data_IF_176925437025
#
_entry.id   IF_176925437025
#
_cell.length_a   1.000
_cell.length_b   1.000
_cell.length_c   1.000
_cell.angle_alpha   90.00
_cell.angle_beta   90.00
_cell.angle_gamma   90.00
#
_symmetry.space_group_name_H-M   'P 1'
#
loop_
_entity.id
_entity.type
_entity.pdbx_description
1 polymer ?
#
# COMPACT_ATOMS: atom_id res chain seq x y z
N UNK A 1 4.94 -20.48 -14.85
CA UNK A 1 4.97 -19.20 -14.74
C UNK A 1 4.75 -18.96 -13.28
N UNK A 2 5.60 -18.41 -12.40
CA UNK A 2 5.68 -17.81 -11.54
C UNK A 2 5.04 -16.39 -11.33
N UNK A 3 3.86 -16.07 -11.09
CA UNK A 3 3.59 -14.34 -11.26
C UNK A 3 4.23 -14.00 -10.23
N UNK A 4 5.25 -13.46 -10.58
CA UNK A 4 6.26 -12.33 -10.12
C UNK A 4 6.02 -10.74 -9.90
N UNK A 5 5.07 -10.80 -10.45
CA UNK A 5 4.82 -9.26 -10.66
C UNK A 5 4.09 -8.60 -9.29
N UNK A 6 3.46 -9.50 -9.03
CA UNK A 6 2.39 -8.91 -7.77
C UNK A 6 3.13 -8.51 -6.57
N UNK A 7 5.09 -9.16 -6.38
CA UNK A 7 5.79 -8.28 -5.35
C UNK A 7 6.10 -7.44 -5.95
N UNK A 8 6.27 -6.19 -4.61
CA UNK A 8 6.55 -5.05 -5.60
C UNK A 8 8.18 -4.69 -4.96
N UNK A 9 9.03 -5.79 -4.25
CA UNK A 9 10.06 -5.99 -3.68
C UNK A 9 11.28 -5.55 -5.08
N UNK A 10 12.10 -4.78 -5.05
CA UNK A 10 12.84 -4.71 -6.02
C UNK A 10 14.12 -4.88 -5.02
N UNK A 11 15.27 -6.05 -5.57
CA UNK A 11 16.42 -6.13 -5.51
C UNK A 11 17.09 -5.34 -6.00
N UNK A 12 18.12 -4.79 -5.35
CA UNK A 12 19.51 -3.92 -4.85
C UNK A 12 19.97 -3.36 -3.97
N UNK A 13 21.42 -3.16 -4.36
CA UNK A 13 22.34 -3.22 -3.68
C UNK A 13 22.41 -2.03 -2.74
N UNK A 14 21.63 -1.26 -1.70
CA UNK A 14 21.49 0.23 -1.43
C UNK A 14 21.21 0.10 0.24
N UNK A 15 21.61 0.76 1.09
CA UNK A 15 22.16 1.20 2.11
C UNK A 15 20.74 0.70 2.98
N UNK A 16 19.24 1.57 2.48
CA UNK A 16 18.36 1.18 2.92
C UNK A 16 17.42 -0.43 2.77
N UNK A 17 18.23 -1.16 1.43
CA UNK A 17 17.93 -2.24 1.46
C UNK A 17 18.06 -3.29 2.72
N UNK A 18 19.92 -2.46 2.77
CA UNK A 18 20.12 -3.69 4.11
C UNK A 18 19.61 -3.70 5.55
N UNK A 19 18.96 -2.35 6.14
CA UNK A 19 18.75 -2.01 7.09
C UNK A 19 17.61 -3.40 7.43
N UNK A 20 17.18 -3.74 9.04
CA UNK A 20 16.32 -4.24 9.57
C UNK A 20 14.83 -4.14 9.12
N UNK A 21 14.17 -4.92 8.72
CA UNK A 21 12.87 -4.93 8.30
C UNK A 21 12.27 -3.76 9.63
N UNK A 22 12.17 -4.30 10.71
CA UNK A 22 11.78 -3.94 12.15
C UNK A 22 11.88 -2.58 11.99
N UNK A 23 13.19 -1.79 12.14
CA UNK A 23 13.57 -0.12 11.84
C UNK A 23 12.85 0.37 10.71
N UNK A 24 12.92 -0.33 9.55
CA UNK A 24 12.26 0.44 8.26
C UNK A 24 10.43 0.64 8.45
N UNK A 25 9.92 -0.85 8.59
CA UNK A 25 8.55 -0.45 9.24
C UNK A 25 8.53 0.76 10.12
N UNK A 26 8.49 0.58 11.62
CA UNK A 26 8.54 1.93 12.76
C UNK A 26 8.47 3.11 12.37
N UNK A 27 9.69 2.89 11.38
CA UNK A 27 10.50 4.57 10.51
C UNK A 27 8.84 5.12 9.50
N UNK A 28 8.79 4.22 9.26
CA UNK A 28 7.47 4.08 7.92
C UNK A 28 6.34 4.60 8.44
N UNK A 29 5.75 3.56 9.53
CA UNK A 29 4.44 4.28 9.80
C UNK A 29 4.49 5.41 11.01
N UNK A 30 6.34 5.69 11.70
CA UNK A 30 6.29 6.47 12.38
C UNK A 30 5.83 7.91 11.10
N UNK A 31 6.54 8.05 10.28
CA UNK A 31 6.69 8.87 9.18
C UNK A 31 5.09 9.62 8.63
N UNK A 32 4.18 8.08 8.76
CA UNK A 32 3.35 8.32 7.91
C UNK A 32 2.41 8.75 8.72
N UNK A 33 2.00 8.94 10.10
CA UNK A 33 1.48 9.11 11.21
C UNK A 33 2.08 10.77 11.27
N UNK A 34 3.23 10.74 11.47
CA UNK A 34 3.70 12.23 11.68
C UNK A 34 2.97 13.33 10.66
N UNK A 35 2.89 12.81 9.15
CA UNK A 35 2.17 13.63 8.11
C UNK A 35 1.15 13.35 8.13
N UNK A 36 0.45 12.45 8.67
CA UNK A 36 -1.24 12.56 9.17
C UNK A 36 -1.75 13.63 10.01
N UNK A 37 -0.53 13.37 11.18
CA UNK A 37 -1.02 14.35 12.41
C UNK A 37 -0.96 15.76 12.08
N UNK A 38 0.16 16.32 11.52
CA UNK A 38 0.69 17.99 10.77
C UNK A 38 -0.50 18.61 10.50
N UNK A 39 -0.81 19.63 10.68
CA UNK A 39 -2.20 20.43 10.83
C UNK A 39 -2.11 20.97 9.57
N UNK A 40 -3.08 21.21 8.76
CA UNK A 40 -3.37 21.53 7.62
C UNK A 40 -2.21 23.05 7.48
N UNK A 41 -2.32 23.48 5.91
CA UNK A 41 -1.67 24.64 5.78
C UNK A 41 -0.41 25.08 6.36
N UNK A 42 0.42 23.77 7.41
CA UNK A 42 2.05 24.29 7.51
C UNK A 42 2.95 23.67 6.24
N UNK A 43 3.14 24.48 5.35
CA UNK A 43 3.67 24.00 4.03
C UNK A 43 5.35 24.07 4.33
N UNK A 44 5.94 24.64 5.08
CA UNK A 44 7.24 24.08 5.45
C UNK A 44 7.54 23.03 5.83
N UNK A 45 6.60 22.41 7.02
CA UNK A 45 6.42 21.06 7.61
C UNK A 45 6.63 20.21 6.34
N UNK A 46 5.53 20.35 5.49
CA UNK A 46 4.74 19.32 4.24
C UNK A 46 6.55 19.37 3.52
N UNK A 47 7.43 20.35 3.55
CA UNK A 47 8.66 20.25 2.21
C UNK A 47 9.59 19.87 2.46
N UNK A 48 9.35 19.75 4.26
CA UNK A 48 10.42 19.53 4.97
C UNK A 48 10.53 17.54 4.58
N UNK A 49 8.98 17.15 5.01
CA UNK A 49 8.73 15.68 4.75
C UNK A 49 8.68 15.41 3.54
N UNK A 50 8.57 15.36 2.78
CA UNK A 50 8.88 15.62 1.14
C UNK A 50 10.16 15.28 1.11
N UNK A 51 11.20 16.20 1.22
CA UNK A 51 12.64 16.00 1.32
C UNK A 51 12.92 14.49 1.60
N UNK A 52 12.71 14.56 3.09
CA UNK A 52 12.57 13.17 3.62
C UNK A 52 12.16 12.15 2.94
N UNK A 53 11.64 11.97 2.56
CA UNK A 53 10.84 10.95 1.21
C UNK A 53 11.54 10.46 0.38
N UNK A 54 11.64 11.75 -0.18
CA UNK A 54 12.44 11.99 -1.68
C UNK A 54 14.19 11.60 -1.26
N UNK A 55 14.79 11.92 -0.46
CA UNK A 55 15.82 11.38 0.24
C UNK A 55 15.95 9.77 0.62
N UNK A 56 14.89 9.16 1.18
CA UNK A 56 14.73 7.84 1.16
C UNK A 56 14.59 7.01 -0.43
N UNK A 57 14.03 7.74 -0.90
CA UNK A 57 13.86 7.26 -2.37
C UNK A 57 15.64 7.40 -3.02
N UNK A 58 16.19 8.25 -2.82
CA UNK A 58 17.10 8.21 -3.75
C UNK A 58 18.34 7.15 -2.71
N UNK A 59 18.24 7.08 -1.53
CA UNK A 59 19.21 6.44 -1.17
C UNK A 59 19.01 4.88 -0.98
N UNK A 60 17.68 4.57 -1.90
CA UNK A 60 16.68 3.38 -2.45
C UNK A 60 17.84 2.89 -3.62
N UNK A 61 18.01 3.28 -4.02
CA UNK A 61 19.14 3.25 -5.46
C UNK A 61 17.80 2.65 -6.74
N UNK A 62 16.51 2.90 -6.49
CA UNK A 62 15.45 3.06 -6.86
C UNK A 62 15.00 4.18 -8.36
N UNK A 63 14.71 4.36 -9.37
CA UNK A 63 14.96 5.15 -10.24
C UNK A 63 13.36 6.31 -9.45
N UNK A 64 13.30 7.52 -9.16
CA UNK A 64 12.33 7.83 -8.54
C UNK A 64 10.88 7.64 -9.60
N UNK A 65 10.97 7.68 -11.16
CA UNK A 65 9.96 7.66 -11.88
C UNK A 65 8.99 6.11 -11.44
N UNK A 66 9.84 5.02 -10.82
CA UNK A 66 9.06 4.23 -10.06
C UNK A 66 7.82 4.33 -9.25
N UNK A 67 8.30 5.68 -8.09
CA UNK A 67 7.99 5.93 -6.93
C UNK A 67 6.51 6.95 -7.44
N UNK A 68 7.09 7.61 -8.47
CA UNK A 68 5.64 8.89 -8.88
C UNK A 68 4.87 7.91 -9.57
N UNK A 69 5.06 6.93 -10.60
CA UNK A 69 4.09 6.23 -10.88
C UNK A 69 3.32 5.53 -9.67
N UNK A 70 3.54 4.66 -8.75
CA UNK A 70 3.21 4.05 -7.77
C UNK A 70 2.52 5.16 -6.87
N UNK A 71 2.93 6.45 -6.76
CA UNK A 71 2.42 7.32 -6.19
C UNK A 71 0.81 8.12 -6.57
N UNK A 72 0.52 7.74 -7.74
CA UNK A 72 -0.35 7.86 -8.59
C UNK A 72 -2.14 7.02 -8.18
N UNK A 73 -1.77 6.33 -7.14
CA UNK A 73 -2.29 5.33 -6.30
C UNK A 73 -3.51 6.14 -5.05
N UNK A 74 -2.55 7.47 -4.83
CA UNK A 74 -3.14 8.39 -3.77
C UNK A 74 -4.56 9.62 -4.43
N UNK A 75 -4.63 9.31 -5.94
CA UNK A 75 -5.39 9.82 -6.80
C UNK A 75 -6.95 9.95 -6.10
N UNK A 76 -7.41 9.05 -5.50
CA UNK A 76 -8.40 8.78 -5.34
C UNK A 76 -8.76 9.42 -3.77
N UNK A 77 -7.80 9.37 -3.05
CA UNK A 77 -7.74 10.35 -1.91
C UNK A 77 -7.57 12.13 -2.39
N UNK A 78 -7.21 12.35 -3.02
CA UNK A 78 -6.91 13.69 -3.65
C UNK A 78 -9.04 13.91 -4.60
N UNK A 79 -9.21 13.03 -5.01
CA UNK A 79 -10.60 13.31 -5.43
C UNK A 79 -11.51 13.34 -4.66
N UNK A 80 -11.70 12.23 -3.58
CA UNK A 80 -12.24 12.61 -2.63
C UNK A 80 -12.25 13.58 -1.76
N UNK A 81 -11.50 14.60 -1.92
CA UNK A 81 -10.97 15.87 -0.92
C UNK A 81 -11.26 17.14 -1.94
N UNK A 82 -11.80 16.98 -3.06
CA UNK A 82 -12.11 17.88 -4.12
C UNK A 82 -13.33 18.77 -3.63
N UNK A 83 -14.12 18.14 -3.17
CA UNK A 83 -15.72 18.66 -2.68
C UNK A 83 -15.32 20.15 -1.66
N UNK A 84 -14.07 20.10 -0.61
CA UNK A 84 -13.75 20.71 0.68
C UNK A 84 -13.91 22.24 0.35
N UNK A 85 -13.26 22.72 -1.07
CA UNK A 85 -13.23 24.12 -1.52
C UNK A 85 -14.15 24.78 -1.08
N UNK A 86 -15.14 23.60 -1.07
CA UNK A 86 -16.96 24.01 -1.37
C UNK A 86 -17.96 24.51 -0.16
N UNK A 87 -17.23 23.18 0.41
CA UNK A 87 -18.36 22.56 1.63
C UNK A 87 -17.69 23.49 3.11
N UNK A 88 -16.27 23.40 3.04
CA UNK A 88 -15.85 24.11 4.34
C UNK A 88 -16.38 25.73 3.93
N UNK A 89 -16.89 26.15 5.65
CA UNK A 89 -17.02 27.71 6.17
C UNK A 89 -15.72 28.33 6.17
N UNK A 90 -15.78 29.75 5.21
CA UNK A 90 -14.38 30.10 5.61
C UNK A 90 -14.33 31.39 4.68
N UNK A 91 -13.28 31.97 4.34
CA UNK A 91 -13.07 33.79 3.79
C UNK A 91 -13.65 33.27 2.46
N UNK A 92 -14.16 33.47 1.56
CA UNK A 92 -14.67 33.15 0.04
C UNK A 92 -13.28 34.06 -0.55
N UNK A 93 -13.00 33.16 -1.12
CA UNK A 93 -12.05 33.33 -2.58
C UNK A 93 -12.71 33.68 -3.48
N UNK A 94 -13.91 32.81 -4.25
CA UNK A 94 -14.81 32.88 -5.74
C UNK A 94 -16.22 32.51 -4.86
N UNK A 95 -17.20 33.31 -5.73
CA UNK A 95 -18.34 32.76 -5.39
C UNK A 95 -18.67 32.86 -7.21
N UNK A 96 -19.49 31.86 -7.24
CA UNK A 96 -19.94 31.32 -8.75
C UNK A 96 -21.47 31.40 -8.08
N UNK A 97 -22.70 32.57 -8.70
CA UNK A 97 -24.01 32.43 -8.50
C UNK A 97 -24.87 31.46 -9.58
N UNK A 98 -25.18 30.48 -9.86
CA UNK A 98 -25.45 29.72 -10.55
C UNK A 98 -27.26 29.53 -9.84
N UNK A 99 -27.59 30.62 -11.33
CA UNK A 99 -29.75 31.22 -10.67
C UNK A 99 -29.24 31.33 -8.56
N UNK A 100 -30.39 29.98 -8.70
CA UNK A 100 -30.79 30.13 -7.18
C UNK A 100 -29.65 29.29 -6.14
N UNK A 101 -28.34 29.42 -6.72
CA UNK A 101 -27.24 28.33 -6.39
C UNK A 101 -26.59 28.95 -5.97
N UNK A 102 -25.37 29.43 -4.71
CA UNK A 102 -24.33 29.87 -4.49
C UNK A 102 -23.31 28.96 -4.48
N UNK A 103 -22.16 29.15 -5.08
CA UNK A 103 -21.48 27.94 -4.44
C UNK A 103 -20.03 28.91 -4.69
N UNK A 104 -19.86 29.00 -3.32
CA UNK A 104 -18.74 29.54 -2.74
C UNK A 104 -17.36 28.67 -2.75
N UNK A 105 -16.26 28.93 -3.27
CA UNK A 105 -14.94 28.25 -2.98
C UNK A 105 -14.27 29.32 -1.48
N UNK A 106 -14.00 28.41 -0.46
CA UNK A 106 -13.29 29.22 0.38
C UNK A 106 -11.63 28.96 0.57
N UNK A 107 -11.20 29.75 1.34
CA UNK A 107 -9.65 29.39 1.37
C UNK A 107 -9.38 28.05 2.14
N UNK A 108 -9.97 28.53 2.87
CA UNK A 108 -9.66 27.01 4.69
C UNK A 108 -10.11 26.34 3.63
N UNK A 109 -11.28 25.70 2.76
CA UNK A 109 -11.10 24.60 1.94
C UNK A 109 -10.73 24.31 0.57
N UNK A 110 -9.81 25.07 0.55
CA UNK A 110 -8.59 25.15 -0.53
C UNK A 110 -6.86 24.55 0.40
N UNK A 111 -6.97 25.48 1.29
CA UNK A 111 -5.75 24.75 2.00
C UNK A 111 -6.16 23.74 2.54
N UNK A 112 -7.37 23.00 2.87
CA UNK A 112 -7.25 21.74 3.69
C UNK A 112 -7.08 20.51 2.33
N UNK A 113 -7.78 20.86 1.11
CA UNK A 113 -7.68 19.63 -0.06
C UNK A 113 -6.25 19.56 -0.62
N UNK A 114 -5.30 20.87 -0.74
CA UNK A 114 -4.09 21.23 -0.73
C UNK A 114 -3.09 20.08 0.46
N UNK A 115 -3.74 20.44 1.10
CA UNK A 115 -3.28 19.70 2.36
C UNK A 115 -3.09 18.24 2.85
N UNK A 116 -4.28 17.58 2.42
CA UNK A 116 -4.61 16.06 2.61
C UNK A 116 -4.15 15.84 0.96
N UNK A 117 -4.10 16.09 -0.20
CA UNK A 117 -3.66 16.00 -1.09
C UNK A 117 -1.88 15.87 -0.88
N UNK A 118 -0.75 16.64 -0.39
CA UNK A 118 0.23 16.72 0.42
C UNK A 118 0.65 15.53 1.21
N UNK A 119 -0.31 15.57 2.16
CA UNK A 119 -0.21 14.43 2.76
C UNK A 119 -0.30 12.46 2.45
N UNK A 120 -1.70 12.32 1.62
CA UNK A 120 -1.82 11.13 0.81
C UNK A 120 -0.41 11.33 -0.63
N UNK A 121 -0.22 11.59 -0.80
CA UNK A 121 1.22 12.11 -1.20
C UNK A 121 2.29 11.37 -1.06
N UNK A 122 2.71 12.36 -0.07
CA UNK A 122 3.90 11.87 0.73
C UNK A 122 3.84 10.68 1.56
N UNK A 123 2.75 10.38 2.04
CA UNK A 123 2.43 8.94 2.96
C UNK A 123 2.24 8.01 2.25
N UNK A 124 2.04 7.82 0.72
CA UNK A 124 1.94 7.20 -0.25
C UNK A 124 3.45 6.54 -0.86
N UNK A 125 4.21 7.58 -0.41
CA UNK A 125 5.55 7.40 -1.54
C UNK A 125 6.27 6.60 -0.37
N UNK A 126 6.19 6.90 1.41
CA UNK A 126 6.85 6.27 2.23
C UNK A 126 6.56 4.82 2.02
N UNK A 127 5.35 4.37 1.63
CA UNK A 127 4.75 3.33 2.06
C UNK A 127 5.18 2.18 0.31
N UNK A 128 5.53 2.91 -0.20
CA UNK A 128 6.46 1.96 -1.57
C UNK A 128 7.81 1.97 -1.26
N UNK A 129 8.36 3.21 -0.54
CA UNK A 129 9.86 2.98 -0.61
C UNK A 129 9.71 1.81 0.68
N UNK A 130 8.96 1.33 1.81
CA UNK A 130 8.80 0.20 2.38
C UNK A 130 8.76 -1.04 2.19
N UNK A 131 7.69 -0.93 1.62
CA UNK A 131 7.36 -2.33 0.10
C UNK A 131 8.86 -2.73 -0.80
N UNK A 132 8.91 -1.80 -1.72
CA UNK A 132 9.94 -1.31 -2.39
C UNK A 132 11.27 -2.48 -2.12
N UNK A 133 11.69 -1.87 -0.90
CA UNK A 133 13.15 -2.03 -0.55
C UNK A 133 13.19 -3.10 0.67
N UNK A 134 11.78 -3.60 1.17
CA UNK A 134 11.77 -4.95 2.76
C UNK A 134 11.14 -6.24 1.42
N UNK A 135 11.36 -7.28 1.55
CA UNK A 135 11.11 -8.52 1.24
C UNK A 135 9.92 -8.76 2.18
N UNK A 136 8.62 -9.45 1.34
CA UNK A 136 7.70 -9.71 2.00
C UNK A 136 8.06 -10.55 3.67
N UNK A 137 8.40 -11.74 3.57
CA UNK A 137 8.95 -12.06 4.77
C UNK A 137 9.46 -11.60 5.74
N UNK A 138 9.93 -10.71 4.97
CA UNK A 138 11.33 -9.64 6.45
C UNK A 138 9.70 -9.06 7.15
N UNK A 139 8.87 -8.42 6.41
CA UNK A 139 7.94 -7.89 6.96
C UNK A 139 6.93 -8.64 7.92
N UNK A 140 6.53 -9.82 7.39
CA UNK A 140 5.91 -10.61 8.70
C UNK A 140 6.75 -10.67 9.89
N UNK A 141 8.46 -10.66 9.83
CA UNK A 141 9.06 -10.85 11.15
C UNK A 141 8.78 -9.65 11.64
N UNK A 142 8.62 -8.62 11.18
CA UNK A 142 8.97 -7.57 11.70
C UNK A 142 7.90 -7.64 11.94
N UNK A 143 6.19 -7.48 12.09
CA UNK A 143 4.87 -7.55 12.34
C UNK A 143 5.01 -8.71 13.70
N UNK A 144 5.78 -9.71 13.29
CA UNK A 144 6.08 -10.74 14.48
C UNK A 144 6.65 -10.18 15.78
N UNK A 145 8.19 -9.35 15.45
CA UNK A 145 8.47 -8.37 16.35
C UNK A 145 7.90 -7.52 17.16
N UNK A 146 6.72 -6.75 16.40
CA UNK A 146 5.65 -5.80 16.83
C UNK A 146 4.95 -6.30 17.89
N UNK A 147 4.92 -7.81 18.14
CA UNK A 147 3.96 -8.44 19.20
C UNK A 147 2.61 -8.71 18.34
N UNK A 148 2.43 -8.74 17.20
CA UNK A 148 1.26 -9.11 16.54
C UNK A 148 1.18 -10.49 16.93
N UNK A 149 -0.03 -11.71 17.19
CA UNK A 149 -0.54 -12.51 17.39
C UNK A 149 -0.08 -13.41 16.16
N UNK A 150 0.94 -14.66 16.57
CA UNK A 150 1.54 -15.58 15.76
C UNK A 150 0.69 -15.91 14.35
N UNK A 151 -0.55 -16.69 15.15
CA UNK A 151 -1.76 -16.95 14.44
C UNK A 151 -2.16 -16.12 13.08
N UNK A 152 -1.80 -14.59 13.53
CA UNK A 152 -1.73 -13.57 12.24
C UNK A 152 -1.08 -13.67 11.59
N UNK A 153 0.07 -13.42 12.16
CA UNK A 153 0.99 -13.74 11.26
C UNK A 153 1.37 -14.98 9.98
N UNK A 154 1.12 -16.04 10.74
CA UNK A 154 1.09 -17.13 9.87
C UNK A 154 -0.41 -17.36 8.87
N UNK A 155 -1.46 -16.82 9.24
CA UNK A 155 -2.68 -16.11 8.06
C UNK A 155 -1.89 -15.55 7.37
N UNK A 156 -1.42 -14.63 7.33
CA UNK A 156 -0.89 -12.99 6.14
C UNK A 156 0.17 -13.66 5.21
N UNK A 157 0.99 -14.39 5.81
CA UNK A 157 2.05 -15.32 5.45
C UNK A 157 1.93 -16.71 4.66
N UNK A 158 0.73 -17.25 4.70
CA UNK A 158 0.16 -18.38 4.16
C UNK A 158 -0.79 -17.66 3.32
N UNK A 159 -1.38 -16.92 2.95
CA UNK A 159 -2.35 -16.08 2.76
C UNK A 159 -0.87 -15.40 1.11
N UNK A 160 0.04 -14.80 1.55
CA UNK A 160 0.52 -13.94 0.24
C UNK A 160 1.53 -15.42 -0.62
N UNK A 161 1.73 -16.81 0.56
CA UNK A 161 2.56 -17.78 -0.37
C UNK A 161 0.78 -18.75 -1.37
N UNK A 162 0.11 -18.33 -0.98
CA UNK A 162 -1.03 -18.95 -1.78
C UNK A 162 -1.75 -18.05 -3.17
N UNK A 163 -1.51 -16.78 -2.45
CA UNK A 163 -1.35 -15.80 -3.66
C UNK A 163 -1.38 -16.39 -4.79
N UNK A 164 -0.01 -16.22 -4.90
CA UNK A 164 0.36 -17.07 -6.01
C UNK A 164 0.19 -18.09 -6.82
N UNK A 165 -0.22 -19.06 -6.07
CA UNK A 165 -0.79 -20.44 -6.51
C UNK A 165 -2.24 -20.41 -7.00
N UNK A 166 -3.18 -19.38 -6.62
CA UNK A 166 -4.10 -18.88 -6.65
C UNK A 166 -4.75 -18.17 -7.96
N UNK A 167 -3.53 -17.47 -8.28
CA UNK A 167 -3.73 -16.49 -9.38
C UNK A 167 -3.17 -17.55 -10.93
N UNK A 168 -2.36 -18.13 -10.47
CA UNK A 168 -1.51 -18.91 -11.57
C UNK A 168 -2.87 -20.12 -11.71
N UNK A 169 -3.69 -20.43 -11.00
CA UNK A 169 -4.89 -21.26 -11.25
C UNK A 169 -5.90 -20.48 -12.19
N UNK A 170 -6.24 -19.21 -11.95
CA UNK A 170 -7.06 -18.15 -12.38
C UNK A 170 -7.06 -17.60 -13.65
N UNK A 171 -5.66 -17.49 -13.68
CA UNK A 171 -4.68 -17.92 -14.96
C UNK A 171 -5.02 -18.88 -16.37
N UNK A 172 -5.04 -20.10 -15.18
CA UNK A 172 -5.19 -21.49 -15.90
C UNK A 172 -6.42 -21.79 -16.25
N UNK A 173 -7.24 -21.18 -15.52
CA UNK A 173 -8.97 -20.72 -15.82
C UNK A 173 -9.27 -20.23 -17.11
N UNK A 174 -8.15 -18.79 -17.26
CA UNK A 174 -8.75 -17.92 -18.10
C UNK A 174 -8.32 -18.29 -19.96
N UNK A 175 -6.90 -19.01 -19.58
CA UNK A 175 -6.80 -19.77 -20.60
C UNK A 175 -7.78 -21.00 -21.24
N UNK A 176 -7.92 -21.60 -20.40
CA UNK A 176 -8.66 -22.68 -20.50
C UNK A 176 -10.15 -22.24 -21.48
N UNK A 177 -10.82 -20.71 -20.32
CA UNK A 177 -12.12 -20.11 -21.18
C UNK A 177 -11.97 -19.64 -22.63
N UNK A 178 -10.57 -19.13 -22.92
CA UNK A 178 -10.14 -18.45 -24.30
C UNK A 178 -9.86 -19.01 -25.43
N UNK A 179 -9.53 -20.76 -25.10
CA UNK A 179 -9.51 -21.48 -25.90
C UNK A 179 -10.65 -22.25 -26.41
N UNK A 180 -11.59 -22.61 -25.43
CA UNK A 180 -13.01 -22.75 -25.83
C UNK A 180 -14.03 -21.73 -25.98
N UNK A 181 -14.01 -20.66 -26.52
CA UNK A 181 -14.45 -19.28 -26.47
C UNK A 181 -13.35 -18.71 -27.54
N UNK A 182 -13.31 -19.34 -28.68
CA UNK A 182 -12.42 -18.94 -29.97
C UNK A 182 -12.80 -17.72 -30.05
N UNK A 183 -11.55 -16.35 -30.05
CA UNK A 183 -11.73 -15.48 -30.87
C UNK A 183 -11.78 -15.40 -32.44
N UNK A 184 -12.86 -14.76 -32.60
CA UNK A 184 -13.21 -15.18 -34.11
C UNK A 184 -12.30 -13.65 -34.79
N UNK A 185 -11.60 -13.92 -35.70
CA UNK A 185 -10.98 -12.92 -36.48
C UNK A 185 -11.45 -11.98 -37.32
N UNK A 186 -12.89 -12.27 -37.59
CA UNK A 186 -13.57 -11.44 -38.22
C UNK A 186 -13.88 -9.79 -37.50
N UNK A 187 -13.47 -9.48 -37.56
CA UNK A 187 -14.43 -8.01 -37.67
C UNK A 187 -15.75 -7.90 -37.49
N UNK A 188 -16.06 -7.83 -36.26
CA UNK A 188 -18.25 -7.38 -35.66
C UNK A 188 -18.86 -8.44 -34.90
N UNK A 189 -17.66 -10.06 -34.96
CA UNK A 189 -18.70 -11.01 -34.07
C UNK A 189 -17.77 -10.96 -33.01
N UNK A 190 -18.56 -10.19 -31.67
CA UNK A 190 -18.24 -10.44 -30.46
C UNK A 190 -18.16 -11.57 -29.73
N UNK A 191 -17.06 -12.00 -29.88
CA UNK A 191 -17.01 -13.56 -28.80
C UNK A 191 -17.06 -13.12 -28.12
N UNK A 192 -17.64 -13.97 -27.05
CA UNK A 192 -17.89 -13.96 -25.85
C UNK A 192 -19.34 -13.25 -24.95
N UNK A 193 -20.54 -12.88 -26.10
CA UNK A 193 -21.69 -12.79 -25.73
C UNK A 193 -22.22 -11.11 -24.77
N UNK A 194 -23.17 -11.44 -24.33
CA UNK A 194 -24.08 -10.03 -23.44
C UNK A 194 -22.70 -10.23 -22.33
N UNK A 195 -23.40 -9.06 -21.46
CA UNK A 195 -22.25 -8.46 -20.55
C UNK A 195 -23.00 -9.87 -18.81
N UNK A 196 -24.23 -10.07 -19.25
CA UNK A 196 -24.70 -11.13 -18.09
C UNK A 196 -23.99 -12.22 -18.34
N UNK A 197 -23.89 -13.26 -19.85
CA UNK A 197 -23.37 -14.20 -20.18
C UNK A 197 -21.87 -14.21 -19.63
N UNK A 198 -21.39 -13.36 -19.79
CA UNK A 198 -20.03 -13.01 -19.58
C UNK A 198 -19.60 -12.98 -17.51
N UNK A 199 -20.70 -12.38 -16.99
CA UNK A 199 -20.91 -12.65 -15.88
C UNK A 199 -21.11 -13.62 -15.12
N UNK A 200 -22.13 -14.70 -15.81
CA UNK A 200 -21.74 -15.91 -15.26
C UNK A 200 -20.95 -16.74 -15.48
N UNK A 201 -19.95 -16.68 -16.87
CA UNK A 201 -18.91 -17.63 -17.07
C UNK A 201 -18.19 -17.38 -16.01
N UNK A 202 -17.91 -15.48 -15.30
CA UNK A 202 -16.64 -15.64 -14.68
C UNK A 202 -17.07 -15.83 -12.96
N UNK A 203 -18.80 -15.84 -12.51
CA UNK A 203 -18.95 -16.62 -11.93
C UNK A 203 -18.64 -17.58 -11.58
N UNK A 204 -18.58 -18.63 -12.65
CA UNK A 204 -18.76 -20.16 -12.83
C UNK A 204 -16.82 -20.65 -12.30
N UNK A 205 -16.56 -19.34 -13.12
CA UNK A 205 -15.05 -19.84 -12.77
C UNK A 205 -14.13 -19.58 -11.55
N UNK A 206 -14.80 -18.49 -10.58
CA UNK A 206 -14.92 -17.77 -9.26
C UNK A 206 -15.32 -19.30 -8.71
N UNK A 207 -16.05 -19.64 -8.56
CA UNK A 207 -16.81 -21.19 -8.20
C UNK A 207 -16.26 -22.32 -8.02
N UNK A 208 -15.41 -22.42 -9.24
CA UNK A 208 -14.63 -23.71 -9.32
C UNK A 208 -12.90 -23.35 -8.19
N UNK A 209 -12.54 -21.96 -8.96
CA UNK A 209 -11.52 -21.44 -7.80
C UNK A 209 -11.58 -21.68 -6.12
N UNK A 210 -12.67 -21.16 -5.90
CA UNK A 210 -13.42 -21.84 -4.37
C UNK A 210 -12.72 -22.66 -4.19
N UNK A 211 -14.12 -23.68 -4.56
CA UNK A 211 -13.94 -25.12 -4.16
C UNK A 211 -12.40 -25.64 -4.53
N UNK A 212 -11.41 -25.43 -5.71
CA UNK A 212 -10.59 -26.24 -5.45
C UNK A 212 -9.64 -25.04 -4.12
N UNK A 213 -10.17 -24.52 -3.80
CA UNK A 213 -9.09 -23.67 -2.79
C UNK A 213 -9.54 -24.07 -1.39
N UNK A 214 -10.62 -25.10 -1.23
CA UNK A 214 -10.81 -25.56 0.09
C UNK A 214 -10.32 -26.91 0.22
N UNK A 215 -10.43 -27.80 -1.19
CA UNK A 215 -10.11 -28.90 -1.28
C UNK A 215 -8.34 -28.93 -0.76
N UNK A 216 -7.82 -28.09 -1.36
CA UNK A 216 -6.46 -27.37 -1.69
C UNK A 216 -5.92 -27.42 0.41
N UNK A 217 -6.82 -26.03 1.01
CA UNK A 217 -6.72 -26.12 2.38
C UNK A 217 -6.44 -27.26 3.02
N UNK A 218 -7.48 -28.19 2.85
CA UNK A 218 -7.15 -29.66 4.12
C UNK A 218 -6.25 -30.22 3.30
N UNK A 219 -6.26 -30.65 2.33
CA UNK A 219 -4.85 -31.11 1.86
C UNK A 219 -3.57 -30.54 3.08
N UNK A 220 -3.60 -29.02 2.56
CA UNK A 220 -2.34 -28.85 3.26
C UNK A 220 -2.43 -28.77 4.84
N UNK A 221 -3.31 -28.65 5.31
CA UNK A 221 -3.71 -28.85 6.84
C UNK A 221 -3.13 -29.98 7.59
N UNK A 222 -3.70 -31.45 6.97
CA UNK A 222 -3.23 -32.67 6.97
C UNK A 222 -1.50 -32.81 6.21
N UNK A 223 -1.06 -32.07 5.76
CA UNK A 223 0.42 -32.18 5.58
C UNK A 223 1.17 -31.54 6.64
N UNK A 224 0.36 -30.22 7.31
CA UNK A 224 0.99 -29.34 8.02
C UNK A 224 0.83 -30.33 9.42
N UNK A 225 -0.18 -31.23 9.81
CA UNK A 225 -0.39 -32.02 11.09
C UNK A 225 0.38 -32.92 10.89
N UNK A 226 0.65 -33.67 9.73
CA UNK A 226 1.87 -34.61 9.79
C UNK A 226 2.95 -34.04 10.02
N UNK A 227 3.39 -33.06 10.01
CA UNK A 227 5.17 -32.30 10.04
C UNK A 227 4.98 -31.94 11.35
N UNK A 228 3.57 -32.37 12.64
CA UNK A 228 3.61 -31.74 13.25
C UNK A 228 3.20 -29.76 13.52
N UNK A 229 2.88 -29.69 12.70
CA UNK A 229 2.53 -28.41 12.91
C UNK A 229 1.09 -28.12 14.59
N UNK A 230 1.82 -27.34 15.23
CA UNK A 230 1.16 -26.79 16.73
C UNK A 230 0.22 -25.49 16.43
N UNK A 231 0.13 -25.76 15.80
CA UNK A 231 -0.62 -24.45 15.48
C UNK A 231 0.37 -22.85 14.61
N UNK A 232 1.99 -23.42 14.93
CA UNK A 232 2.62 -22.59 14.49
C UNK A 232 3.76 -22.67 13.35
N UNK A 233 3.16 -22.24 12.36
CA UNK A 233 4.39 -22.08 10.89
C UNK A 233 5.83 -22.04 11.57
N UNK A 234 6.81 -22.40 11.90
CA UNK A 234 7.93 -22.41 12.47
C UNK A 234 8.78 -22.32 11.34
N UNK A 235 9.45 -20.45 11.23
CA UNK A 235 10.31 -20.07 10.47
C UNK A 235 11.85 -20.02 10.98
N UNK A 236 12.76 -20.24 10.22
CA UNK A 236 14.44 -19.64 10.71
C UNK A 236 14.45 -18.97 11.68
N UNK A 237 15.10 -18.83 12.92
CA UNK A 237 15.26 -17.97 13.63
C UNK A 237 16.12 -16.27 13.21
N UNK A 238 15.84 -15.49 13.42
CA UNK A 238 15.58 -13.94 12.96
C UNK A 238 17.55 -13.33 13.95
N UNK A 239 18.71 -13.17 12.69
CA UNK A 239 19.37 -12.57 13.04
C UNK A 239 18.67 -11.54 14.45
N UNK A 240 19.31 -10.82 15.67
CA UNK A 240 19.60 -9.38 16.57
C UNK A 240 19.18 -8.54 15.57
N UNK A 241 18.64 -7.43 16.10
CA UNK A 241 18.88 -6.29 15.52
C UNK A 241 20.23 -5.69 15.74
N UNK A 242 20.77 -4.93 15.25
CA UNK A 242 22.23 -4.35 15.58
C UNK A 242 22.22 -3.20 16.56
N UNK A 243 23.12 -2.82 17.95
CA UNK A 243 22.36 -1.40 18.40
C UNK A 243 22.19 0.05 17.59
N UNK A 244 23.06 -0.20 16.27
CA UNK A 244 23.40 0.81 15.82
C UNK A 244 22.12 1.25 14.81
N UNK A 245 21.15 0.41 14.26
CA UNK A 245 19.88 0.67 13.84
C UNK A 245 18.95 1.12 14.73
N UNK A 246 18.63 0.44 15.99
CA UNK A 246 18.30 0.97 17.09
C UNK A 246 18.40 2.41 17.57
N UNK A 247 19.59 3.00 17.18
CA UNK A 247 19.96 4.21 17.05
C UNK A 247 19.77 5.13 16.06
N UNK A 248 20.11 4.74 15.18
CA UNK A 248 19.33 5.47 14.17
C UNK A 248 17.92 5.79 14.33
N UNK A 249 16.52 4.48 14.66
CA UNK A 249 15.13 4.63 14.49
C UNK A 249 15.25 5.72 15.62
N UNK A 250 16.03 5.71 16.79
CA UNK A 250 15.60 6.41 17.73
C UNK A 250 16.10 7.74 17.11
N UNK A 251 16.67 8.48 16.20
CA UNK A 251 17.38 9.61 16.38
C UNK A 251 16.42 9.99 15.41
N UNK A 252 15.83 9.53 13.95
CA UNK A 252 14.48 9.26 13.07
C UNK A 252 13.27 9.76 13.87
N UNK A 253 13.15 9.28 14.95
CA UNK A 253 11.88 9.32 15.44
C UNK A 253 11.50 10.65 16.30
N UNK A 254 13.18 10.84 16.58
CA UNK A 254 13.43 12.27 17.60
C UNK A 254 13.01 13.48 16.71
N UNK A 255 13.94 13.50 15.42
CA UNK A 255 13.85 14.42 14.21
C UNK A 255 12.06 14.46 13.55
N UNK A 256 11.59 13.76 13.48
CA UNK A 256 10.16 13.25 13.26
C UNK A 256 9.64 14.53 14.80
N UNK A 257 9.61 13.44 16.21
CA UNK A 257 8.27 14.34 17.01
C UNK A 257 9.36 15.55 16.68
N UNK A 258 10.45 16.25 16.54
CA UNK A 258 10.70 17.71 16.83
C UNK A 258 9.82 18.24 15.55
N UNK A 259 9.89 18.00 13.92
CA UNK A 259 8.92 18.43 13.45
C UNK A 259 7.70 18.77 13.31
N UNK A 260 6.52 17.70 13.99
CA UNK A 260 5.52 17.57 14.76
C UNK A 260 5.42 18.95 15.70
N UNK A 261 6.60 18.97 16.51
CA UNK A 261 6.18 19.98 17.80
C UNK A 261 6.10 21.56 17.13
N UNK A 262 7.35 21.58 15.98
CA UNK A 262 7.03 23.16 15.14
C UNK A 262 6.19 22.93 14.46
N UNK A 263 5.43 22.14 14.10
CA UNK A 263 4.38 22.12 13.43
C UNK A 263 3.25 22.49 14.01
N UNK A 264 2.72 22.35 15.00
CA UNK A 264 2.34 22.81 16.42
C UNK A 264 2.27 24.01 16.77
N UNK A 265 3.71 24.40 16.91
CA UNK A 265 4.02 25.56 17.28
C UNK A 265 3.59 26.46 16.22
N UNK A 266 3.75 26.53 15.09
CA UNK A 266 3.36 27.30 13.66
C UNK A 266 1.96 27.78 13.57
N UNK A 267 1.32 26.64 14.07
CA UNK A 267 -0.04 26.53 13.86
C UNK A 267 -0.99 27.58 15.18
N UNK A 268 -0.03 27.75 16.43
CA UNK A 268 -0.59 28.66 17.37
C UNK A 268 -0.03 29.84 17.27
N UNK A 269 0.79 30.08 16.48
CA UNK A 269 1.16 31.49 16.42
C UNK A 269 0.72 32.23 15.09
#
# INVERSE_FOLDING_TARGET
MHVHFLDPYQDRPSLLHRLDARVKLLAALAFILTTSLTPPGIWAVYLLLLAGVVAAELLSDIPLGYYQKRALLALPFILAALPLPFTVSGTPLWTVSLGAWSLTASQEGVVRLLSIAFKSWISLQAAVVLVSTTAFPDLLMALRALRLPRLLVAIIGLMWRYLFVMVDEALRLMRARTARSGESAQAGLRPGGSVLWRARVAGGMAGSLFLRSIERSDRIYMAMLARGYDGEVRSSSTPRVPGREWLILTLFLFLLGALLALSLLLRAS
#
